data_IF_318846814549
#
_entry.id   IF_318846814549
#
_cell.length_a   1.000
_cell.length_b   1.000
_cell.length_c   1.000
_cell.angle_alpha   90.00
_cell.angle_beta   90.00
_cell.angle_gamma   90.00
#
_symmetry.space_group_name_H-M   'P 1'
#
loop_
_entity.id
_entity.type
_entity.pdbx_description
1 polymer ?
#
# COMPACT_ATOMS: atom_id res chain seq x y z
N UNK A 1 -11.63 -0.81 -20.60
CA UNK A 1 -10.41 -1.87 -20.29
C UNK A 1 -10.16 -1.44 -19.26
N UNK A 2 -10.69 -1.69 -17.97
CA UNK A 2 -10.36 -1.23 -16.70
C UNK A 2 -8.56 -1.48 -17.04
N UNK A 3 -8.16 -0.89 -16.19
CA UNK A 3 -6.75 -1.23 -16.09
C UNK A 3 -6.66 -1.45 -14.75
N UNK A 4 -6.21 -2.76 -14.12
CA UNK A 4 -6.14 -3.02 -12.49
C UNK A 4 -4.69 -2.67 -11.95
N UNK A 5 -5.80 -1.62 -10.80
CA UNK A 5 -4.70 -0.79 -10.36
C UNK A 5 -4.28 -1.15 -9.53
N UNK A 6 -3.13 -1.52 -8.63
CA UNK A 6 -2.39 -2.08 -7.21
C UNK A 6 -2.19 -1.09 -6.57
N UNK A 7 -2.14 -1.34 -5.49
CA UNK A 7 -1.77 -0.35 -3.89
C UNK A 7 -1.48 -1.26 -3.01
N UNK A 8 -0.51 -0.58 -2.95
CA UNK A 8 0.43 -0.63 -1.44
C UNK A 8 -0.28 -0.71 -0.32
N UNK A 9 -0.40 -1.55 1.04
CA UNK A 9 -1.06 -1.37 2.05
C UNK A 9 -0.10 -1.76 3.53
N UNK A 10 -0.20 -0.75 4.39
CA UNK A 10 0.78 -0.72 4.98
C UNK A 10 -0.09 -1.73 6.44
N UNK A 11 1.07 -3.03 6.42
CA UNK A 11 0.49 -4.23 7.05
C UNK A 11 0.25 -3.59 8.54
N UNK A 12 0.81 -2.74 9.49
CA UNK A 12 0.33 -2.50 10.61
C UNK A 12 -0.82 -1.69 10.88
N UNK A 13 -1.07 -0.79 9.80
CA UNK A 13 -2.52 0.04 10.31
C UNK A 13 -3.06 0.46 9.29
N UNK A 14 -3.02 -0.39 7.91
CA UNK A 14 -4.06 -0.51 7.03
C UNK A 14 -4.10 0.83 5.96
N UNK A 15 -3.00 1.88 6.30
CA UNK A 15 -3.03 2.78 5.64
C UNK A 15 -2.14 2.77 4.12
N UNK A 16 -2.93 3.21 3.55
CA UNK A 16 -2.68 3.27 1.34
C UNK A 16 -1.35 4.35 0.93
N UNK A 17 -1.07 5.39 2.16
CA UNK A 17 -0.45 6.14 2.17
C UNK A 17 1.28 6.08 2.41
N UNK A 18 1.80 5.24 1.08
CA UNK A 18 3.32 4.61 1.67
C UNK A 18 3.67 5.31 0.01
N UNK A 19 5.07 6.04 1.04
CA UNK A 19 6.27 6.46 0.14
C UNK A 19 7.32 5.77 0.05
N UNK A 20 7.37 5.23 -1.64
CA UNK A 20 8.42 4.55 -2.35
C UNK A 20 9.80 5.54 -2.58
N UNK A 21 10.84 5.20 -1.71
CA UNK A 21 12.01 6.24 -2.38
C UNK A 21 12.51 6.16 -3.71
N UNK A 22 12.74 6.96 -4.62
CA UNK A 22 13.43 7.02 -5.85
C UNK A 22 14.59 5.74 -6.00
N UNK A 23 13.89 5.04 -6.85
CA UNK A 23 15.45 4.18 -7.04
C UNK A 23 16.44 5.43 -7.38
N UNK A 24 17.50 5.44 -5.81
CA UNK A 24 18.79 5.69 -6.81
C UNK A 24 19.51 4.97 -7.75
N UNK A 25 20.42 5.19 -8.82
CA UNK A 25 21.04 4.50 -9.55
C UNK A 25 22.08 3.14 -8.76
N UNK A 26 21.83 2.80 -7.44
CA UNK A 26 22.72 1.81 -6.98
C UNK A 26 21.73 0.73 -7.45
N UNK A 27 22.07 -0.36 -7.90
CA UNK A 27 21.99 -1.63 -8.07
C UNK A 27 21.67 -2.47 -6.89
N UNK A 28 22.09 -2.28 -5.53
CA UNK A 28 21.90 -2.41 -4.29
C UNK A 28 21.23 -2.52 -3.28
N UNK A 29 20.48 -1.64 -3.03
CA UNK A 29 19.26 -1.20 -2.19
C UNK A 29 17.66 -1.54 -2.33
N UNK A 30 17.46 -2.66 -1.80
CA UNK A 30 16.10 -2.74 -1.50
C UNK A 30 15.28 -1.56 -1.58
N UNK A 31 14.39 -0.61 -2.08
CA UNK A 31 13.54 0.56 -1.66
C UNK A 31 12.27 0.15 -0.44
N UNK A 32 12.63 -0.02 0.33
CA UNK A 32 11.51 -0.15 1.48
C UNK A 32 10.23 0.72 1.24
N UNK A 33 9.25 0.05 1.47
CA UNK A 33 8.08 0.95 1.47
C UNK A 33 8.08 1.71 3.15
N UNK A 34 7.45 3.42 2.85
CA UNK A 34 7.45 3.77 4.38
C UNK A 34 5.69 4.19 4.24
N UNK A 35 5.49 3.50 5.78
CA UNK A 35 3.78 4.41 5.31
C UNK A 35 4.18 5.54 6.19
N UNK A 36 3.42 6.94 5.82
CA UNK A 36 3.17 7.69 6.13
C UNK A 36 2.33 7.97 7.45
N UNK A 37 1.84 7.60 7.38
CA UNK A 37 1.25 7.69 9.04
C UNK A 37 1.69 6.91 10.18
N UNK A 38 1.58 5.66 10.44
CA UNK A 38 2.39 5.44 11.32
C UNK A 38 4.35 5.32 11.41
N UNK A 39 4.36 5.59 10.47
CA UNK A 39 5.93 5.38 9.83
C UNK A 39 6.95 3.85 9.66
N UNK A 40 5.68 2.72 9.47
CA UNK A 40 6.61 1.72 9.60
C UNK A 40 7.30 1.81 8.49
N UNK A 41 7.93 0.75 8.37
CA UNK A 41 9.22 1.01 6.92
C UNK A 41 9.29 -0.85 6.96
N UNK A 42 9.05 -1.39 5.71
CA UNK A 42 9.58 -2.69 5.53
C UNK A 42 8.91 -3.01 3.96
N UNK A 43 8.56 -4.09 3.31
CA UNK A 43 8.21 -4.26 2.30
C UNK A 43 6.77 -4.88 2.29
N UNK A 44 5.93 -3.67 1.94
CA UNK A 44 4.05 -3.70 2.29
C UNK A 44 3.42 -4.71 0.91
N UNK A 45 2.64 -5.19 1.49
CA UNK A 45 1.70 -6.17 0.14
C UNK A 45 0.90 -5.35 -0.64
N UNK A 46 0.68 -5.64 -2.03
CA UNK A 46 0.15 -4.91 -3.25
C UNK A 46 -1.15 -5.71 -3.28
N UNK A 47 -2.01 -4.96 -2.94
CA UNK A 47 -3.21 -5.62 -3.56
C UNK A 47 -4.00 -4.53 -4.41
N UNK A 48 -5.10 -5.08 -5.23
CA UNK A 48 -6.03 -4.60 -5.60
C UNK A 48 -7.15 -3.60 -5.59
N UNK A 49 -7.13 -2.22 -5.88
CA UNK A 49 -7.93 -1.31 -5.32
C UNK A 49 -9.18 -1.20 -5.51
N UNK A 50 -9.89 -2.77 -6.30
CA UNK A 50 -11.42 -2.93 -6.12
C UNK A 50 -11.39 -3.64 -5.03
N UNK A 51 -10.79 -4.80 -4.89
CA UNK A 51 -10.62 -5.52 -3.29
C UNK A 51 -11.08 -4.83 -2.14
N UNK A 52 -9.95 -3.67 -2.02
CA UNK A 52 -9.84 -2.94 -1.08
C UNK A 52 -11.16 -1.86 -0.53
N UNK A 53 -11.45 -1.76 -1.93
CA UNK A 53 -12.60 -0.48 -1.94
C UNK A 53 -14.08 -1.58 -1.20
N UNK A 54 -14.01 -2.48 -1.98
CA UNK A 54 -15.29 -3.35 -1.47
C UNK A 54 -15.06 -3.97 -0.36
N UNK A 55 -13.92 -4.27 0.29
CA UNK A 55 -14.03 -4.42 1.61
C UNK A 55 -14.33 -3.23 2.47
N UNK A 56 -13.72 -2.34 2.19
CA UNK A 56 -14.14 -0.76 3.09
C UNK A 56 -15.47 -0.59 2.61
N UNK A 57 -16.25 -0.92 1.52
CA UNK A 57 -18.07 -0.90 2.09
C UNK A 57 -18.62 -2.39 2.33
N UNK A 58 -18.00 -3.65 2.61
CA UNK A 58 -18.45 -4.18 3.56
C UNK A 58 -17.98 -3.60 4.87
N UNK A 59 -17.63 -2.80 5.42
CA UNK A 59 -17.17 -2.42 6.74
C UNK A 59 -18.08 -1.56 7.01
N UNK A 60 -18.37 -0.50 6.14
CA UNK A 60 -19.73 0.77 6.86
C UNK A 60 -20.32 -0.02 6.80
N UNK A 61 -21.10 -1.18 6.17
CA UNK A 61 -22.69 -1.98 6.15
C UNK A 61 -22.58 -2.78 8.08
N UNK A 62 -20.97 -2.59 8.48
CA UNK A 62 -21.21 -3.14 9.82
C UNK A 62 -20.90 -2.33 10.96
N UNK A 63 -20.90 -1.05 10.73
CA UNK A 63 -20.28 -0.09 11.15
C UNK A 63 -21.72 0.71 11.72
#
# INVERSE_FOLDING_TARGET
MNQEEYLKVCPQCGSTEIKIPNAGLDIGMSVRDKCVECGNIGNFPEILKEQLDEFRKELKKWA
#
